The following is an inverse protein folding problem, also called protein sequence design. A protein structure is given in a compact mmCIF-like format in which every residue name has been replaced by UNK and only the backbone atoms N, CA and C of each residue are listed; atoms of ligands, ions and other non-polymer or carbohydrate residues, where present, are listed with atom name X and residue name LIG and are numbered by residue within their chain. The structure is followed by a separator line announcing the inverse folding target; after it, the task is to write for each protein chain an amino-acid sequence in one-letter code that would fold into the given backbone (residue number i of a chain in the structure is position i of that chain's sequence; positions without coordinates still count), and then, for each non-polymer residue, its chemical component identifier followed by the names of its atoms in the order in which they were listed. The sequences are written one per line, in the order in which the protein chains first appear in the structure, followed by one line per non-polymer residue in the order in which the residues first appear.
data_IF_493519173582
#
_entry.id   IF_493519173582
#
_cell.length_a   1.000
_cell.length_b   1.000
_cell.length_c   1.000
_cell.angle_alpha   90.00
_cell.angle_beta   90.00
_cell.angle_gamma   90.00
#
_symmetry.space_group_name_H-M   'P 1'
#
loop_
_entity.id
_entity.type
_entity.pdbx_description
1 polymer ?
#
# COMPACT_ATOMS: atom_id res chain seq x y z
N UNK A 1 16.28 15.86 26.80
CA UNK A 1 16.91 16.01 25.55
C UNK A 1 16.63 14.93 24.19
N UNK A 2 15.82 15.12 23.41
CA UNK A 2 15.31 14.47 22.52
C UNK A 2 16.48 14.18 20.94
N UNK A 3 17.09 13.50 21.35
CA UNK A 3 18.35 13.64 20.44
C UNK A 3 17.75 12.90 18.58
N UNK A 4 16.48 12.85 18.70
CA UNK A 4 15.92 12.90 17.43
C UNK A 4 16.46 13.51 15.93
N UNK A 5 17.28 13.57 14.95
CA UNK A 5 17.44 14.08 13.56
C UNK A 5 15.56 14.54 13.01
N UNK A 6 15.79 15.90 12.93
CA UNK A 6 14.56 16.25 12.48
C UNK A 6 13.95 16.17 10.92
N UNK A 7 14.64 15.26 10.25
CA UNK A 7 14.37 15.05 8.93
C UNK A 7 14.86 12.78 9.26
N UNK A 8 13.58 12.85 10.07
CA UNK A 8 13.53 11.10 9.88
C UNK A 8 13.10 10.72 8.79
N UNK A 9 12.16 11.36 7.80
CA UNK A 9 11.44 10.94 6.61
C UNK A 9 12.03 11.50 5.78
N UNK A 10 12.04 11.07 4.26
CA UNK A 10 12.51 11.88 3.26
C UNK A 10 13.33 11.53 2.22
N UNK A 11 13.99 11.73 1.18
CA UNK A 11 14.77 11.16 0.50
C UNK A 11 16.23 11.50 0.98
N UNK A 12 16.48 12.79 1.56
CA UNK A 12 17.74 13.00 2.62
C UNK A 12 17.88 12.76 3.68
N UNK A 13 16.89 11.67 4.28
CA UNK A 13 17.13 11.02 5.67
C UNK A 13 18.49 10.62 5.95
N UNK A 14 18.81 10.97 7.11
CA UNK A 14 20.56 10.28 7.42
C UNK A 14 20.51 9.44 8.78
N UNK A 15 19.08 8.48 8.61
CA UNK A 15 18.69 7.61 9.74
C UNK A 15 18.99 6.63 8.13
N UNK A 16 19.85 5.20 9.29
CA UNK A 16 19.48 4.07 8.66
C UNK A 16 19.75 2.92 9.95
N UNK A 17 19.06 2.10 9.34
CA UNK A 17 19.78 0.65 10.41
C UNK A 17 20.29 1.08 10.94
N UNK A 18 21.64 1.30 11.07
CA UNK A 18 23.12 1.00 11.86
C UNK A 18 22.99 2.79 12.76
N UNK A 19 22.31 3.92 11.94
CA UNK A 19 22.32 4.87 12.65
C UNK A 19 21.45 5.80 13.31
N UNK A 20 20.42 4.72 13.31
CA UNK A 20 19.07 5.28 14.00
C UNK A 20 18.43 3.81 14.59
N UNK A 21 17.95 4.14 15.59
CA UNK A 21 16.59 2.62 16.48
C UNK A 21 16.04 2.41 15.71
N UNK A 22 15.48 1.16 15.10
CA UNK A 22 14.18 1.20 14.33
C UNK A 22 12.77 1.37 15.14
N UNK A 23 12.67 1.97 16.36
CA UNK A 23 11.48 2.18 17.25
C UNK A 23 11.32 3.99 16.39
N UNK A 24 12.11 4.27 15.80
CA UNK A 24 11.95 5.79 14.92
C UNK A 24 11.59 5.48 13.83
N UNK A 25 11.55 4.33 13.10
CA UNK A 25 10.91 3.89 11.86
C UNK A 25 9.74 4.29 11.49
N UNK A 26 9.36 4.75 10.42
CA UNK A 26 7.34 4.77 10.13
C UNK A 26 6.36 3.70 10.77
N UNK A 27 7.22 2.43 10.99
CA UNK A 27 6.52 1.39 11.55
C UNK A 27 6.63 1.08 12.97
N UNK A 28 7.95 1.55 13.44
CA UNK A 28 8.43 1.27 15.00
C UNK A 28 8.85 -0.09 15.14
N UNK A 29 8.84 -0.94 14.28
CA UNK A 29 9.73 -2.57 14.11
C UNK A 29 9.61 -2.59 12.89
N UNK A 30 10.85 -3.63 12.36
CA UNK A 30 11.00 -4.39 11.39
C UNK A 30 10.05 -5.11 10.92
N UNK A 31 9.69 -5.12 9.61
CA UNK A 31 8.49 -6.03 8.95
C UNK A 31 9.25 -7.14 9.14
N UNK A 32 8.18 -8.15 8.92
CA UNK A 32 9.39 -9.69 8.54
C UNK A 32 9.12 -9.96 7.30
N UNK A 33 10.71 -10.66 7.24
CA UNK A 33 10.60 -10.78 5.73
C UNK A 33 9.91 -12.00 5.19
N UNK A 34 10.05 -12.68 6.43
CA UNK A 34 9.13 -14.42 5.79
C UNK A 34 7.95 -14.28 5.69
N UNK A 35 6.92 -13.17 6.53
CA UNK A 35 5.97 -12.85 5.81
C UNK A 35 5.22 -12.40 4.40
N UNK A 36 6.61 -11.38 4.11
CA UNK A 36 6.57 -10.82 2.82
C UNK A 36 6.86 -11.26 1.93
N UNK A 37 7.50 -12.57 2.18
CA UNK A 37 7.63 -13.27 0.84
C UNK A 37 7.09 -14.42 0.38
N UNK A 38 6.32 -14.79 1.19
CA UNK A 38 5.34 -16.16 1.10
C UNK A 38 3.93 -14.88 0.66
N UNK A 39 3.29 -13.60 1.14
CA UNK A 39 2.74 -13.04 0.41
C UNK A 39 2.92 -12.75 -1.04
N UNK A 40 3.97 -12.91 -1.20
CA UNK A 40 4.92 -12.08 -2.77
C UNK A 40 4.54 -13.25 -3.81
N UNK A 41 4.85 -14.50 -3.02
CA UNK A 41 5.49 -15.80 -3.30
C UNK A 41 3.30 -16.11 -4.22
N UNK A 42 2.98 -16.36 -3.05
CA UNK A 42 1.30 -16.22 -2.84
C UNK A 42 0.61 -15.79 -4.26
N UNK A 43 0.80 -14.02 -4.42
CA UNK A 43 -0.27 -13.79 -5.34
C UNK A 43 0.73 -13.69 -6.61
N UNK A 44 1.90 -14.52 -6.63
CA UNK A 44 2.76 -14.54 -7.61
C UNK A 44 1.79 -16.15 -8.26
N UNK A 45 1.56 -16.55 -7.75
CA UNK A 45 0.74 -18.23 -8.02
C UNK A 45 -0.41 -18.39 -8.11
N UNK A 46 -1.10 -17.00 -7.45
CA UNK A 46 -2.79 -16.98 -7.40
C UNK A 46 -2.79 -16.18 -9.14
N UNK A 47 -1.73 -15.08 -9.35
CA UNK A 47 -1.70 -14.06 -10.35
C UNK A 47 -1.48 -15.39 -12.04
N UNK A 48 -0.58 -16.20 -11.80
CA UNK A 48 -0.42 -17.93 -12.95
C UNK A 48 -1.42 -18.43 -12.87
N UNK A 49 -2.29 -18.67 -12.15
CA UNK A 49 -3.38 -19.38 -12.14
C UNK A 49 -4.71 -18.87 -12.52
N UNK A 50 -4.17 -17.62 -12.54
CA UNK A 50 -5.77 -16.77 -12.98
C UNK A 50 -5.22 -16.39 -14.38
N UNK A 51 -3.95 -16.43 -14.51
CA UNK A 51 -3.64 -15.98 -15.95
C UNK A 51 -3.85 -17.68 -16.91
N UNK A 52 -3.75 -18.47 -16.08
CA UNK A 52 -3.81 -19.67 -17.03
C UNK A 52 -5.81 -20.06 -17.36
N UNK A 53 -6.28 -19.89 -16.14
CA UNK A 53 -7.48 -19.86 -16.47
C UNK A 53 -8.52 -18.66 -17.14
N UNK A 54 -7.97 -17.59 -16.99
CA UNK A 54 -8.29 -16.35 -18.35
C UNK A 54 -8.04 -16.97 -19.30
N UNK A 55 -6.48 -17.48 -20.30
CA UNK A 55 -6.05 -17.49 -21.34
C UNK A 55 -7.07 -18.93 -21.95
N UNK A 56 -7.51 -20.34 -21.46
CA UNK A 56 -8.16 -21.24 -21.60
C UNK A 56 -9.57 -20.72 -21.79
N UNK A 57 -10.35 -20.24 -20.52
CA UNK A 57 -11.43 -20.27 -20.95
C UNK A 57 -11.86 -18.53 -21.42
N UNK A 58 -10.86 -18.11 -22.19
CA UNK A 58 -11.05 -16.75 -23.26
C UNK A 58 -11.84 -15.76 -22.44
N UNK A 59 -11.54 -15.44 -20.96
CA UNK A 59 -12.24 -14.22 -19.91
C UNK A 59 -11.21 -13.52 -20.01
N UNK A 60 -10.96 -12.48 -21.03
CA UNK A 60 -10.06 -11.55 -21.32
C UNK A 60 -10.11 -10.29 -20.11
N UNK A 61 -11.64 -9.39 -20.04
CA UNK A 61 -11.79 -8.44 -18.98
C UNK A 61 -11.69 -9.21 -17.27
N UNK A 62 -11.94 -10.32 -17.26
CA UNK A 62 -11.65 -10.86 -15.75
C UNK A 62 -10.06 -10.89 -15.74
N UNK A 63 -9.40 -11.57 -16.61
CA UNK A 63 -8.19 -11.77 -16.90
C UNK A 63 -7.41 -10.59 -16.22
N UNK A 64 -7.48 -9.48 -17.18
CA UNK A 64 -6.61 -8.45 -17.02
C UNK A 64 -7.10 -7.79 -15.57
N UNK A 65 -7.74 -7.52 -14.86
CA UNK A 65 -7.97 -6.99 -13.47
C UNK A 65 -7.07 -7.64 -12.71
N UNK A 66 -7.67 -9.00 -12.45
CA UNK A 66 -7.39 -10.15 -12.07
C UNK A 66 -5.53 -9.74 -11.72
N UNK A 67 -4.75 -9.46 -12.81
CA UNK A 67 -3.18 -10.42 -13.45
C UNK A 67 -2.65 -8.70 -12.76
N UNK A 68 -3.28 -7.46 -12.92
CA UNK A 68 -2.94 -5.87 -12.81
C UNK A 68 -3.26 -6.11 -10.95
N UNK A 69 -4.18 -6.45 -10.66
CA UNK A 69 -3.96 -6.77 -8.73
C UNK A 69 -2.76 -7.06 -8.46
N UNK A 70 -2.73 -8.37 -9.15
CA UNK A 70 -1.91 -9.16 -8.33
C UNK A 70 -0.38 -8.67 -8.82
N UNK A 71 -0.26 -8.13 -9.38
CA UNK A 71 0.87 -7.10 -10.11
C UNK A 71 1.27 -6.11 -9.11
N UNK A 72 0.43 -5.25 -8.72
CA UNK A 72 -0.39 -4.23 -7.70
C UNK A 72 0.82 -4.94 -6.35
N UNK A 73 -0.39 -5.83 -6.05
CA UNK A 73 0.48 -6.59 -4.28
C UNK A 73 1.71 -6.97 -4.85
N UNK A 74 2.27 -7.92 -5.45
CA UNK A 74 3.84 -8.14 -5.62
C UNK A 74 4.45 -6.70 -5.73
N UNK A 75 4.24 -6.07 -6.15
CA UNK A 75 5.03 -4.73 -6.00
C UNK A 75 4.88 -3.52 -4.94
N UNK A 76 3.83 -3.46 -4.19
CA UNK A 76 3.36 -3.30 -3.15
C UNK A 76 4.16 -3.99 -2.11
N UNK A 77 4.33 -5.67 -1.72
CA UNK A 77 5.51 -6.79 -1.26
C UNK A 77 6.97 -6.48 -1.36
N UNK A 78 7.39 -6.47 -2.48
CA UNK A 78 8.34 -5.63 -2.94
C UNK A 78 8.73 -3.97 -2.23
N UNK A 79 8.25 -3.46 -2.03
CA UNK A 79 8.37 -2.05 -1.44
C UNK A 79 8.50 -2.39 0.41
N UNK A 80 7.55 -3.59 0.69
CA UNK A 80 7.95 -4.04 2.02
C UNK A 80 9.09 -4.76 2.09
N UNK A 81 9.38 -5.53 1.51
CA UNK A 81 11.41 -6.02 1.60
C UNK A 81 12.33 -5.31 1.40
N UNK A 82 12.23 -4.31 0.82
CA UNK A 82 12.73 -2.75 0.89
C UNK A 82 12.65 -2.40 2.16
N UNK A 83 11.99 -2.10 2.62
CA UNK A 83 11.87 -1.62 4.04
C UNK A 83 12.15 -2.54 5.22
N UNK A 84 12.37 -4.00 5.18
CA UNK A 84 13.03 -4.64 5.43
C UNK A 84 14.36 -4.59 5.78
N UNK A 85 14.98 -4.27 4.69
CA UNK A 85 16.78 -3.57 4.79
C UNK A 85 16.89 -2.32 4.87
N UNK A 86 16.08 -1.58 4.76
CA UNK A 86 16.15 -0.19 5.14
C UNK A 86 14.83 0.29 5.87
N UNK A 87 14.27 0.44 6.97
CA UNK A 87 13.02 0.87 7.44
C UNK A 87 12.38 2.38 7.35
N UNK A 88 13.64 3.25 6.94
CA UNK A 88 13.39 4.54 7.05
C UNK A 88 13.32 4.62 5.29
N UNK A 89 13.61 3.96 4.23
CA UNK A 89 13.26 3.90 3.12
C UNK A 89 12.09 4.18 2.79
N UNK A 90 12.15 6.10 2.33
CA UNK A 90 10.80 6.56 1.77
C UNK A 90 10.10 6.39 0.48
N UNK A 91 10.94 5.51 -0.12
CA UNK A 91 10.66 4.97 -1.37
C UNK A 91 10.06 3.58 -1.08
N UNK A 92 10.38 3.16 -0.79
CA UNK A 92 10.02 1.51 0.00
C UNK A 92 8.79 2.00 0.22
N UNK A 93 8.52 3.00 1.70
CA UNK A 93 7.06 3.20 2.08
C UNK A 93 6.31 3.98 0.99
N UNK A 94 6.29 4.62 0.10
CA UNK A 94 5.67 5.07 -0.96
C UNK A 94 5.03 3.89 -1.79
N UNK A 95 5.96 3.16 -2.47
CA UNK A 95 5.63 2.09 -3.24
C UNK A 95 4.81 1.18 -2.52
N UNK A 96 4.80 0.56 -1.80
CA UNK A 96 3.90 -0.48 -0.53
C UNK A 96 2.54 0.50 -0.72
N UNK A 97 2.30 1.70 -0.42
CA UNK A 97 1.15 1.98 0.32
C UNK A 97 0.67 2.20 -0.96
N UNK A 98 0.78 2.79 -2.34
CA UNK A 98 0.55 3.13 -3.71
C UNK A 98 -0.19 1.53 -3.89
N UNK A 99 0.83 0.73 -4.06
CA UNK A 99 0.66 -0.64 -4.80
C UNK A 99 -0.55 -0.82 -3.93
N UNK A 100 -0.38 -1.23 -2.60
CA UNK A 100 -1.28 -2.11 -1.92
C UNK A 100 -2.98 -1.81 -2.09
N UNK A 101 -2.86 -0.30 -1.87
CA UNK A 101 -3.88 0.36 -1.97
C UNK A 101 -4.75 0.05 -2.89
N UNK A 102 -4.15 0.37 -4.51
CA UNK A 102 -4.27 0.10 -5.60
C UNK A 102 -5.20 -1.10 -6.04
N UNK A 103 -4.65 -2.29 -5.37
CA UNK A 103 -4.62 -3.36 -6.00
C UNK A 103 -6.23 -3.85 -5.58
N UNK A 104 -6.65 -3.82 -4.62
CA UNK A 104 -7.67 -3.76 -4.05
C UNK A 104 -9.73 -3.29 -5.41
N UNK A 105 -9.32 -2.39 -6.26
CA UNK A 105 -9.88 -2.29 -7.04
C UNK A 105 -9.61 -2.45 -7.95
N UNK A 106 -8.51 -3.09 -8.17
CA UNK A 106 -8.34 -3.82 -9.60
C UNK A 106 -9.09 -5.54 -9.23
N UNK A 107 -9.08 -6.15 -8.22
CA UNK A 107 -9.89 -7.48 -7.94
C UNK A 107 -11.17 -6.91 -7.98
N UNK A 108 -11.52 -6.07 -7.02
CA UNK A 108 -13.34 -5.40 -7.37
C UNK A 108 -13.52 -5.40 -8.76
N UNK A 109 -12.58 -4.89 -9.60
CA UNK A 109 -12.95 -4.66 -11.25
C UNK A 109 -13.31 -5.80 -12.21
N UNK A 110 -12.60 -6.69 -11.20
CA UNK A 110 -12.74 -8.40 -11.68
C UNK A 110 -13.89 -9.13 -11.80
N UNK A 111 -14.30 -9.02 -10.57
CA UNK A 111 -15.41 -9.68 -9.85
C UNK A 111 -17.10 -9.15 -10.40
N UNK A 112 -17.32 -7.41 -10.28
CA UNK A 112 -17.93 -6.98 -11.46
C UNK A 112 -18.40 -7.82 -12.86
N UNK A 113 -16.79 -7.23 -13.44
CA UNK A 113 -17.20 -7.97 -14.86
C UNK A 113 -17.76 -8.94 -14.96
N UNK A 114 -17.70 -10.00 -14.63
CA UNK A 114 -17.65 -11.45 -13.79
C UNK A 114 -19.24 -11.33 -13.58
N UNK A 115 -19.24 -10.80 -12.38
CA UNK A 115 -20.89 -10.25 -11.95
C UNK A 115 -22.22 -9.74 -13.19
N UNK A 116 -21.61 -8.87 -14.16
CA UNK A 116 -22.06 -8.05 -15.22
C UNK A 116 -22.67 -9.45 -16.76
N UNK A 117 -21.31 -10.16 -16.36
CA UNK A 117 -22.11 -11.70 -17.31
C UNK A 117 -22.84 -12.83 -16.97
N UNK A 118 -22.39 -13.15 -16.17
CA UNK A 118 -23.37 -13.61 -15.17
C UNK A 118 -24.88 -13.11 -15.27
N UNK A 119 -25.06 -11.88 -14.65
CA UNK A 119 -26.67 -11.29 -14.57
C UNK A 119 -26.70 -11.21 -16.34
N UNK A 120 -26.32 -10.62 -17.04
CA UNK A 120 -27.03 -10.73 -18.12
C UNK A 120 -27.55 -12.28 -19.20
N UNK A 121 -26.24 -12.95 -18.03
CA UNK A 121 -26.77 -14.60 -19.10
C UNK A 121 -28.70 -15.07 -18.26
N UNK A 122 -28.56 -14.72 -16.81
CA UNK A 122 -29.40 -15.24 -15.90
C UNK A 122 -30.45 -14.83 -15.85
N UNK A 123 -30.59 -13.36 -16.05
CA UNK A 123 -31.44 -12.27 -15.90
C UNK A 123 -31.47 -10.73 -16.70
N UNK A 124 -31.50 -11.08 -17.70
CA UNK A 124 -31.25 -9.63 -18.34
C UNK A 124 -32.26 -8.20 -18.20
N UNK A 125 -33.38 -9.06 -17.56
CA UNK A 125 -34.71 -8.03 -17.32
C UNK A 125 -34.73 -6.97 -16.01
N UNK A 126 -33.18 -7.34 -15.18
CA UNK A 126 -33.15 -6.89 -13.77
C UNK A 126 -31.88 -6.03 -13.78
N UNK A 127 -31.46 -5.92 -14.97
CA UNK A 127 -29.89 -5.74 -14.48
C UNK A 127 -29.83 -4.01 -14.96
N UNK A 128 -29.72 -3.18 -13.54
CA UNK A 128 -29.73 -1.68 -13.72
C UNK A 128 -28.28 -1.53 -13.16
N UNK A 129 -27.53 -2.66 -12.77
CA UNK A 129 -26.03 -2.37 -11.86
C UNK A 129 -24.80 -1.50 -13.11
N UNK A 130 -24.71 -0.55 -13.20
CA UNK A 130 -23.33 -0.14 -14.36
C UNK A 130 -22.16 -0.64 -13.45
N UNK A 131 -21.22 -1.59 -14.07
CA UNK A 131 -19.99 -1.98 -13.46
C UNK A 131 -19.03 -0.60 -13.04
N UNK A 132 -19.31 0.80 -14.32
CA UNK A 132 -18.59 1.75 -14.24
C UNK A 132 -19.16 2.53 -12.96
N UNK A 133 -20.06 2.59 -12.39
CA UNK A 133 -20.42 3.42 -11.02
C UNK A 133 -19.52 2.96 -9.65
N UNK A 134 -18.49 2.07 -9.68
CA UNK A 134 -18.00 1.04 -8.89
C UNK A 134 -16.84 2.32 -9.20
N UNK A 135 -15.51 2.26 -10.08
CA UNK A 135 -15.09 2.98 -10.45
C UNK A 135 -14.77 4.46 -9.64
N UNK A 136 -16.19 5.11 -10.10
CA UNK A 136 -16.07 6.13 -9.53
C UNK A 136 -16.64 6.41 -8.32
N UNK A 137 -16.34 5.56 -7.39
CA UNK A 137 -16.51 5.80 -5.66
C UNK A 137 -15.19 5.03 -5.48
N UNK A 138 -14.83 4.10 -5.93
CA UNK A 138 -13.44 3.49 -5.41
C UNK A 138 -12.07 4.48 -5.54
N UNK A 139 -11.77 4.92 -6.78
CA UNK A 139 -10.61 6.07 -7.21
C UNK A 139 -10.86 7.20 -6.32
N UNK A 140 -11.77 7.88 -6.08
CA UNK A 140 -11.73 9.43 -5.14
C UNK A 140 -11.57 8.57 -3.92
N UNK A 141 -12.22 7.58 -3.46
CA UNK A 141 -11.86 6.63 -2.20
C UNK A 141 -10.22 6.34 -2.04
N UNK A 142 -9.90 5.58 -3.06
CA UNK A 142 -8.47 5.22 -2.61
C UNK A 142 -7.65 6.49 -2.68
N UNK A 143 -7.42 7.57 -3.19
CA UNK A 143 -7.00 9.21 -3.22
C UNK A 143 -7.33 9.36 -2.26
N UNK A 144 -8.29 9.79 -1.12
CA UNK A 144 -8.43 9.87 -0.23
C UNK A 144 -7.84 9.53 0.46
N UNK A 145 -7.54 8.23 0.70
CA UNK A 145 -7.03 7.17 1.47
C UNK A 145 -5.66 7.08 1.44
N UNK A 146 -5.33 7.32 0.49
CA UNK A 146 -3.72 7.67 0.49
C UNK A 146 -3.21 9.31 0.68
N UNK A 147 -4.00 10.08 0.46
CA UNK A 147 -4.02 11.13 1.11
C UNK A 147 -3.96 11.49 2.69
N UNK A 148 -4.68 10.70 3.36
CA UNK A 148 -4.93 10.69 4.72
C UNK A 148 -3.44 9.24 5.44
N UNK A 149 -3.40 8.75 4.22
CA UNK A 149 -2.07 7.67 4.92
C UNK A 149 -0.87 8.58 4.65
N UNK A 150 -0.71 9.49 3.39
CA UNK A 150 0.71 10.25 3.53
C UNK A 150 0.66 10.87 4.89
N UNK A 151 -0.51 11.71 5.05
CA UNK A 151 -0.60 12.78 6.11
C UNK A 151 -0.02 11.74 7.50
N UNK A 152 -0.59 11.03 8.07
CA UNK A 152 -0.48 9.82 8.82
C UNK A 152 1.07 9.30 8.83
N UNK A 153 1.77 9.33 8.03
CA UNK A 153 3.14 9.52 7.66
C UNK A 153 3.62 10.42 8.31
N UNK A 154 3.44 11.65 7.49
CA UNK A 154 3.95 12.97 8.05
C UNK A 154 4.04 13.42 9.27
N UNK A 155 3.02 13.03 9.90
CA UNK A 155 2.54 13.61 11.67
C UNK A 155 2.84 12.26 12.53
N UNK A 156 3.53 11.03 12.54
CA UNK A 156 4.27 9.98 13.16
C UNK A 156 5.44 10.68 13.25
N UNK A 157 6.31 11.70 12.00
CA UNK A 157 7.70 12.19 12.45
C UNK A 157 7.39 13.28 13.06
N UNK A 158 5.83 14.14 13.21
CA UNK A 158 6.17 15.18 14.10
C UNK A 158 5.27 14.71 15.29
N UNK A 159 5.30 13.76 16.14
CA UNK A 159 4.39 13.59 17.27
C UNK A 159 5.76 13.62 17.92
N UNK A 160 6.97 13.26 17.31
CA UNK A 160 8.51 13.27 18.46
C UNK A 160 8.35 14.97 18.82
N UNK A 161 7.85 15.87 18.32
CA UNK A 161 8.25 17.25 18.44
C UNK A 161 7.76 17.77 19.75
N UNK A 162 6.73 17.31 19.69
CA UNK A 162 5.84 18.05 20.82
C UNK A 162 5.36 17.87 22.47
N UNK A 163 6.81 16.62 22.95
CA UNK A 163 6.52 16.80 24.05
C UNK A 163 7.94 17.36 24.75
N UNK A 164 8.31 18.78 24.35
CA UNK A 164 9.16 19.49 25.42
C UNK A 164 8.52 20.73 25.50
N UNK A 165 8.42 20.59 26.96
CA UNK A 165 7.83 21.76 27.86
C UNK A 165 9.50 22.64 27.81
N UNK A 166 8.66 23.62 27.23
CA UNK A 166 10.27 24.87 27.13
C UNK A 166 10.43 24.86 28.60
N UNK A 167 11.66 24.55 29.20
CA UNK A 167 12.41 24.77 30.51
C UNK A 167 13.45 26.01 29.63
N UNK A 168 12.90 27.20 30.43
CA UNK A 168 13.17 28.41 30.78
C UNK A 168 15.26 27.86 31.20
N UNK A 169 16.24 28.46 30.73
CA UNK A 169 17.33 28.60 31.61
C UNK A 169 17.67 29.95 31.76
N UNK A 170 17.77 29.61 33.12
CA UNK A 170 18.15 30.89 34.62
C UNK A 170 19.50 30.83 34.72
N UNK A 171 20.97 30.57 33.99
CA UNK A 171 21.94 31.03 35.05
C UNK A 171 23.44 31.85 33.49
N UNK A 172 23.83 32.73 34.30
CA UNK A 172 24.92 33.36 33.19
C UNK A 172 26.13 32.68 33.67
N UNK A 173 27.33 32.62 32.67
CA UNK A 173 28.14 32.84 32.89
C UNK A 173 28.88 34.18 32.34
#
# INVERSE_FOLDING_TARGET
MDQRPKNLFGPDTPCNLDTCPVEWSMFGYRPSLAANVVFLVLFALIGAVHTYFGVRWRSWGFMTGMLLGCVAEILGYVGRIMMWHDPFSYYGFMIQIICLTIAPVFFTASIYVTLSKTIRYFAADLSRVKPQLFYWVFIPFDVVCLVLQAIGGALSTTRTTAAAPASTSPWPA
#
